data_IF_737769592568
#
_entry.id   IF_737769592568
#
_cell.length_a   1.000
_cell.length_b   1.000
_cell.length_c   1.000
_cell.angle_alpha   90.00
_cell.angle_beta   90.00
_cell.angle_gamma   90.00
#
_symmetry.space_group_name_H-M   'P 1'
#
loop_
_entity.id
_entity.type
_entity.pdbx_description
1 polymer ?
#
# COMPACT_ATOMS: atom_id res chain seq x y z
N UNK A 1 -0.14 -15.81 -20.38
CA UNK A 1 0.84 -14.62 -20.60
C UNK A 1 0.18 -13.24 -19.81
N UNK A 2 1.74 -12.70 -18.87
CA UNK A 2 1.08 -11.47 -18.29
C UNK A 2 0.01 -9.91 -18.40
N UNK A 3 -0.95 -10.16 -18.21
CA UNK A 3 -2.06 -8.41 -18.80
C UNK A 3 -0.96 -7.74 -18.78
N UNK A 4 0.00 -7.43 -17.77
CA UNK A 4 1.19 -6.21 -17.52
C UNK A 4 2.57 -6.57 -17.83
N UNK A 5 3.42 -5.36 -18.04
CA UNK A 5 4.63 -5.32 -18.74
C UNK A 5 6.01 -5.02 -17.48
N UNK A 6 5.74 -4.48 -16.91
CA UNK A 6 6.01 -3.91 -15.63
C UNK A 6 5.71 -5.03 -13.88
N UNK A 7 4.62 -5.22 -14.00
CA UNK A 7 4.00 -5.87 -13.07
C UNK A 7 4.14 -7.70 -13.32
N UNK A 8 4.20 -7.90 -12.27
CA UNK A 8 3.62 -9.53 -12.26
C UNK A 8 2.66 -10.07 -10.95
N UNK A 9 1.45 -10.66 -11.82
CA UNK A 9 0.27 -10.77 -10.88
C UNK A 9 -0.19 -12.22 -10.73
N UNK A 10 -0.62 -12.65 -9.76
CA UNK A 10 -0.61 -14.29 -9.57
C UNK A 10 -1.70 -13.75 -8.25
N UNK A 11 -2.56 -15.10 -8.55
CA UNK A 11 -3.69 -15.38 -7.12
C UNK A 11 -3.72 -16.66 -7.01
N UNK A 12 -3.29 -17.07 -5.60
CA UNK A 12 -3.38 -18.56 -5.23
C UNK A 12 -4.03 -18.71 -3.63
N UNK A 13 -5.25 -19.37 -3.49
CA UNK A 13 -5.78 -19.70 -2.08
C UNK A 13 -6.08 -18.25 -1.75
N UNK A 14 -7.08 -17.06 -2.63
CA UNK A 14 -7.47 -16.00 -2.44
C UNK A 14 -6.69 -15.25 -2.75
N UNK A 15 -5.18 -15.72 -2.45
CA UNK A 15 -4.33 -14.17 -1.68
C UNK A 15 -3.86 -14.12 -3.39
N UNK A 16 -3.60 -12.65 -3.40
CA UNK A 16 -3.42 -12.24 -4.93
C UNK A 16 -1.39 -11.89 -4.45
N UNK A 17 -0.26 -11.62 -4.75
CA UNK A 17 0.79 -11.50 -5.51
C UNK A 17 1.40 -10.64 -6.53
N UNK A 18 1.16 -8.85 -6.01
CA UNK A 18 1.34 -7.93 -7.04
C UNK A 18 2.93 -8.06 -6.81
N UNK A 19 3.67 -8.15 -7.88
CA UNK A 19 5.14 -7.85 -7.91
C UNK A 19 5.54 -6.43 -8.93
N UNK A 20 6.10 -5.37 -8.73
CA UNK A 20 6.58 -4.01 -9.54
C UNK A 20 7.90 -5.01 -10.32
N UNK A 21 7.74 -5.18 -11.39
CA UNK A 21 8.71 -5.74 -11.66
C UNK A 21 9.52 -5.07 -12.82
N UNK A 22 10.55 -3.83 -12.09
CA UNK A 22 11.60 -3.56 -13.24
C UNK A 22 12.84 -3.46 -11.99
N UNK A 23 13.35 -4.52 -11.74
CA UNK A 23 14.32 -4.76 -10.99
C UNK A 23 15.61 -3.88 -10.90
N UNK A 24 15.63 -4.32 -12.88
CA UNK A 24 16.96 -3.17 -13.40
C UNK A 24 16.91 -1.81 -12.84
N UNK A 25 16.22 -0.90 -12.38
CA UNK A 25 15.91 0.68 -12.71
C UNK A 25 14.82 0.36 -10.73
N UNK A 26 14.96 -0.51 -9.94
CA UNK A 26 14.84 -0.29 -8.70
C UNK A 26 13.24 -0.27 -8.56
N UNK A 27 12.69 -1.54 -9.45
CA UNK A 27 11.39 -0.85 -9.11
C UNK A 27 10.72 0.31 -9.86
N UNK A 28 11.49 1.22 -10.51
CA UNK A 28 11.16 2.84 -9.96
C UNK A 28 9.67 2.96 -11.56
N UNK A 29 8.85 3.71 -10.80
CA UNK A 29 7.59 4.29 -11.51
C UNK A 29 7.66 4.60 -12.63
N UNK A 30 7.92 4.11 -13.64
CA UNK A 30 7.50 4.83 -14.61
C UNK A 30 6.04 5.26 -15.47
N UNK A 31 5.60 5.89 -16.67
CA UNK A 31 4.14 6.02 -17.41
C UNK A 31 3.86 4.67 -17.28
N UNK A 32 4.57 3.46 -17.65
CA UNK A 32 3.94 2.60 -17.92
C UNK A 32 3.68 1.31 -16.58
N UNK A 33 4.21 1.70 -15.85
CA UNK A 33 4.04 1.16 -14.64
C UNK A 33 2.90 2.02 -13.43
N UNK A 34 2.88 3.40 -13.85
CA UNK A 34 1.90 4.28 -13.55
C UNK A 34 0.30 3.31 -14.21
N UNK A 35 0.22 3.52 -14.96
CA UNK A 35 -1.06 3.22 -15.86
C UNK A 35 -1.33 1.80 -15.23
N UNK A 36 -0.18 0.88 -15.66
CA UNK A 36 -0.56 -0.40 -14.89
C UNK A 36 -0.98 -0.57 -13.35
N UNK A 37 -0.48 0.15 -12.69
CA UNK A 37 -0.95 -0.11 -11.54
C UNK A 37 -2.36 0.80 -11.03
N UNK A 38 -2.47 1.95 -11.48
CA UNK A 38 -3.76 2.24 -11.71
C UNK A 38 -5.12 1.77 -12.20
N UNK A 39 -4.80 0.59 -13.57
CA UNK A 39 -5.79 -0.88 -13.81
C UNK A 39 -5.90 -1.24 -13.17
N UNK A 40 -4.77 -1.84 -12.41
CA UNK A 40 -4.81 -2.86 -11.47
C UNK A 40 -6.09 -2.74 -10.21
N UNK A 41 -4.99 -1.60 -9.20
CA UNK A 41 -6.36 -1.49 -7.99
C UNK A 41 -7.72 -1.09 -8.73
N UNK A 42 -7.87 0.36 -10.15
CA UNK A 42 -8.91 -0.43 -10.11
C UNK A 42 -10.17 -1.83 -10.61
N UNK A 43 -9.41 -2.70 -10.72
CA UNK A 43 -10.08 -4.08 -11.32
C UNK A 43 -9.76 -4.90 -10.45
N UNK A 44 -9.39 -4.39 -9.35
CA UNK A 44 -9.53 -4.98 -7.54
C UNK A 44 -10.54 -4.33 -6.80
N UNK A 45 -11.38 -3.45 -7.45
CA UNK A 45 -12.41 -2.89 -6.57
C UNK A 45 -13.83 -3.99 -6.59
N UNK A 46 -13.53 -4.37 -7.72
CA UNK A 46 -15.02 -5.72 -8.70
C UNK A 46 -14.42 -7.12 -8.01
N UNK A 47 -13.30 -7.52 -7.39
CA UNK A 47 -12.96 -8.47 -7.69
C UNK A 47 -13.10 -8.88 -6.25
N UNK A 48 -13.69 -10.37 -6.13
CA UNK A 48 -14.54 -11.25 -5.22
C UNK A 48 -13.24 -12.05 -5.18
N UNK A 49 -12.81 -12.79 -5.68
CA UNK A 49 -12.08 -14.20 -5.55
C UNK A 49 -10.68 -13.66 -4.74
N UNK A 50 -9.62 -13.07 -4.71
CA UNK A 50 -9.04 -12.68 -4.31
C UNK A 50 -9.66 -11.38 -2.68
N UNK A 51 -8.82 -12.00 -1.64
CA UNK A 51 -9.19 -12.05 -0.48
C UNK A 51 -8.06 -11.02 0.56
N UNK A 52 -7.14 -10.74 0.35
CA UNK A 52 -6.04 -10.41 0.31
C UNK A 52 -4.95 -10.48 -0.75
N UNK A 53 -4.02 -8.75 -0.59
CA UNK A 53 -3.50 -8.94 -1.64
C UNK A 53 -1.80 -8.43 -0.90
N UNK A 54 -0.48 -9.18 -1.41
CA UNK A 54 0.99 -8.99 -0.64
C UNK A 54 1.46 -7.90 -2.18
N UNK A 55 2.00 -7.44 -1.69
CA UNK A 55 2.52 -6.13 -2.98
C UNK A 55 4.00 -6.01 -2.37
N UNK A 56 4.74 -6.70 -3.13
CA UNK A 56 6.38 -6.98 -3.16
C UNK A 56 7.07 -5.74 -4.23
N UNK A 57 8.36 -6.04 -4.20
CA UNK A 57 9.24 -5.49 -5.37
C UNK A 57 10.00 -6.89 -5.83
N UNK A 58 10.59 -6.90 -7.65
CA UNK A 58 11.36 -7.91 -7.46
C UNK A 58 12.62 -7.68 -7.69
N UNK A 59 13.52 -8.33 -7.68
CA UNK A 59 14.92 -8.32 -7.66
C UNK A 59 15.35 -8.25 -5.98
N UNK A 60 16.65 -7.78 -5.93
CA UNK A 60 17.95 -7.99 -4.62
C UNK A 60 18.09 -6.19 -3.98
N UNK A 61 17.93 -5.01 -5.36
CA UNK A 61 17.82 -3.77 -4.53
C UNK A 61 17.08 -3.25 -4.08
N UNK A 62 15.83 -3.24 -3.79
CA UNK A 62 14.55 -3.09 -2.83
C UNK A 62 13.52 -3.63 -3.74
N UNK A 63 12.61 -2.74 -2.72
CA UNK A 63 10.54 -2.74 -3.46
C UNK A 63 11.03 -1.49 -3.92
N UNK A 64 10.95 -0.53 -4.09
CA UNK A 64 10.71 0.79 -5.23
C UNK A 64 11.39 1.37 -5.02
N UNK A 65 12.58 2.67 -5.29
CA UNK A 65 12.70 3.74 -5.83
C UNK A 65 12.06 4.96 -5.71
N UNK A 66 10.72 4.92 -6.26
CA UNK A 66 10.30 5.80 -6.43
C UNK A 66 9.72 6.07 -8.11
N UNK A 67 9.92 7.40 -8.69
CA UNK A 67 9.49 8.02 -9.92
C UNK A 67 11.22 7.28 -10.77
N UNK A 68 10.71 7.23 -12.02
CA UNK A 68 11.38 7.13 -12.53
C UNK A 68 11.99 8.42 -12.94
N UNK A 69 12.82 9.14 -12.20
CA UNK A 69 13.26 10.76 -12.56
C UNK A 69 13.95 11.19 -13.82
N UNK A 70 14.42 9.87 -14.65
CA UNK A 70 15.14 10.48 -16.02
C UNK A 70 14.00 10.24 -16.71
N UNK A 71 12.64 9.50 -16.40
CA UNK A 71 11.52 10.07 -17.73
C UNK A 71 10.97 10.85 -17.14
N UNK A 72 10.86 11.59 -15.74
CA UNK A 72 9.64 12.60 -14.59
C UNK A 72 10.67 14.02 -15.30
N UNK A 73 11.63 14.01 -15.08
CA UNK A 73 12.71 15.28 -15.14
C UNK A 73 12.21 16.12 -16.77
N UNK A 74 12.50 15.67 -17.88
CA UNK A 74 12.65 16.65 -19.16
C UNK A 74 10.79 16.96 -18.67
N UNK A 75 9.93 16.50 -18.31
CA UNK A 75 8.83 17.32 -18.25
C UNK A 75 8.87 18.76 -16.89
N UNK A 76 9.80 18.40 -16.05
CA UNK A 76 9.61 19.33 -14.91
C UNK A 76 10.70 20.62 -15.80
N UNK A 77 11.52 20.10 -16.39
CA UNK A 77 12.42 21.43 -16.91
C UNK A 77 11.76 21.86 -18.32
N UNK A 78 10.69 21.66 -18.48
CA UNK A 78 10.03 21.60 -19.93
C UNK A 78 9.05 23.23 -19.46
N UNK A 79 9.18 23.21 -17.85
CA UNK A 79 8.11 24.13 -17.54
C UNK A 79 6.71 24.51 -17.47
N UNK A 80 6.29 22.97 -17.90
CA UNK A 80 4.74 22.93 -18.81
C UNK A 80 4.13 22.52 -17.07
N UNK A 81 3.79 23.19 -16.59
CA UNK A 81 3.15 23.35 -14.84
C UNK A 81 1.97 22.32 -14.78
N UNK A 82 1.29 23.09 -16.00
CA UNK A 82 -0.56 22.20 -15.79
C UNK A 82 -0.24 20.73 -16.26
N UNK A 83 0.78 20.25 -17.34
CA UNK A 83 0.67 18.99 -17.31
C UNK A 83 1.80 18.44 -16.25
N UNK A 84 2.12 18.85 -15.98
CA UNK A 84 2.99 18.50 -14.29
C UNK A 84 2.07 18.43 -13.22
N UNK A 85 1.20 18.68 -13.02
CA UNK A 85 -0.11 19.07 -11.91
C UNK A 85 -1.15 17.76 -12.45
N UNK A 86 -1.27 17.29 -13.95
CA UNK A 86 -2.52 16.44 -14.02
C UNK A 86 -1.24 15.09 -14.09
N UNK A 87 -0.04 15.35 -14.18
CA UNK A 87 0.79 13.80 -13.87
C UNK A 87 0.44 13.87 -12.32
N UNK A 88 0.86 14.92 -11.43
CA UNK A 88 1.10 14.80 -10.07
C UNK A 88 -0.35 14.03 -9.61
N UNK A 89 -1.94 14.52 -9.92
CA UNK A 89 -3.00 13.98 -9.65
C UNK A 89 -3.13 12.64 -10.00
N UNK A 90 -2.10 12.27 -11.29
CA UNK A 90 -2.36 10.21 -11.36
C UNK A 90 -1.30 9.69 -10.40
N UNK A 91 -0.21 10.22 -10.03
CA UNK A 91 -0.10 9.64 -8.93
C UNK A 91 -0.64 9.62 -7.58
N UNK A 92 -1.22 10.76 -6.98
CA UNK A 92 -2.32 10.89 -5.89
C UNK A 92 -3.29 9.70 -6.35
N UNK A 93 -3.87 9.56 -7.41
CA UNK A 93 -4.99 8.97 -7.30
C UNK A 93 -4.77 7.39 -7.05
N UNK A 94 -3.17 7.26 -8.03
CA UNK A 94 -2.90 5.50 -7.37
C UNK A 94 -3.29 5.44 -5.99
N UNK A 95 -2.55 6.02 -5.15
CA UNK A 95 -2.69 5.41 -3.66
C UNK A 95 -4.41 5.57 -3.23
N UNK A 96 -4.87 6.91 -3.38
CA UNK A 96 -6.34 6.74 -3.56
C UNK A 96 -6.84 5.46 -3.97
N UNK A 97 -6.66 4.71 -4.92
CA UNK A 97 -7.11 3.55 -5.20
C UNK A 97 -6.72 2.39 -4.76
N UNK A 98 -5.42 2.45 -4.14
CA UNK A 98 -4.71 1.41 -3.34
C UNK A 98 -5.63 1.05 -2.08
N UNK A 99 -5.80 2.74 -1.34
CA UNK A 99 -6.46 2.89 -0.09
C UNK A 99 -8.09 2.24 -0.07
N UNK A 100 -8.81 2.71 -0.94
CA UNK A 100 -10.15 2.49 -1.46
C UNK A 100 -10.43 0.76 -1.77
N UNK A 101 -9.26 -0.19 -2.04
CA UNK A 101 -9.49 -1.24 -2.44
C UNK A 101 -9.82 -2.04 -1.51
N UNK A 102 -10.96 -3.12 -1.84
CA UNK A 102 -11.65 -3.61 -0.60
C UNK A 102 -10.91 -4.97 0.05
N UNK A 103 -10.06 -5.03 -0.29
CA UNK A 103 -8.62 -6.42 -0.18
C UNK A 103 -7.82 -5.81 0.83
N UNK A 104 -7.31 -6.12 1.97
CA UNK A 104 -6.11 -5.84 3.03
C UNK A 104 -5.27 -6.25 1.97
N UNK A 105 -4.07 -5.15 2.27
CA UNK A 105 -2.73 -5.07 1.56
C UNK A 105 -1.43 -5.27 2.10
N UNK A 106 -1.04 -6.03 2.35
CA UNK A 106 0.40 -6.66 2.82
C UNK A 106 1.71 -6.18 2.32
N UNK A 107 2.75 -4.60 2.16
CA UNK A 107 3.53 -4.25 1.91
C UNK A 107 4.79 -5.58 2.23
N UNK A 108 5.72 -6.35 1.45
CA UNK A 108 6.64 -6.88 1.78
C UNK A 108 7.76 -6.11 1.40
N UNK A 109 8.90 -5.64 2.02
CA UNK A 109 9.66 -4.61 2.14
C UNK A 109 10.83 -4.58 2.03
N UNK A 110 11.80 -4.85 1.07
CA UNK A 110 13.40 -5.42 1.80
C UNK A 110 14.21 -4.07 0.81
N UNK A 111 15.26 -3.43 1.11
CA UNK A 111 16.23 -2.63 0.70
C UNK A 111 15.57 -1.33 0.66
N UNK A 112 16.19 -0.53 -0.52
CA UNK A 112 14.73 0.57 -0.45
C UNK A 112 13.27 0.78 -0.89
N UNK A 113 12.64 1.82 -0.40
CA UNK A 113 11.68 2.18 0.01
C UNK A 113 11.82 3.92 -0.32
N UNK A 114 11.49 4.48 -2.10
CA UNK A 114 11.68 5.87 -1.68
C UNK A 114 11.03 6.45 -2.43
N UNK A 115 10.57 8.18 -2.34
CA UNK A 115 9.45 8.45 -3.07
C UNK A 115 8.76 7.61 -2.83
N UNK A 116 7.67 7.51 -4.86
CA UNK A 116 6.53 7.19 -4.84
C UNK A 116 6.53 5.30 -4.13
N UNK A 117 7.61 4.88 -3.63
CA UNK A 117 7.88 3.44 -2.86
C UNK A 117 7.55 3.36 -1.52
N UNK A 118 7.96 5.08 -1.26
CA UNK A 118 7.51 5.08 0.54
C UNK A 118 5.83 4.82 0.17
N UNK A 119 5.41 5.93 -0.22
CA UNK A 119 4.11 6.22 -0.87
C UNK A 119 3.47 4.97 -0.73
N UNK A 120 3.57 4.44 -1.57
CA UNK A 120 2.92 2.90 -1.70
C UNK A 120 3.06 1.75 -0.58
N UNK A 121 4.40 1.64 0.42
CA UNK A 121 4.50 1.15 1.46
C UNK A 121 3.56 1.69 2.62
N UNK A 122 3.19 3.34 2.97
CA UNK A 122 2.31 3.90 3.32
C UNK A 122 0.74 3.64 3.12
N UNK A 123 0.66 3.59 1.50
CA UNK A 123 -1.15 2.97 1.61
C UNK A 123 -1.29 2.22 1.99
N UNK A 124 -0.40 1.11 1.75
CA UNK A 124 -0.31 -0.48 2.61
C UNK A 124 -1.08 -0.34 3.73
N UNK A 125 -2.12 -1.16 4.14
CA UNK A 125 -2.50 -1.62 5.26
C UNK A 125 -1.55 -2.00 6.76
N UNK A 126 -0.29 -3.18 6.19
CA UNK A 126 0.30 -3.55 7.22
C UNK A 126 1.92 -3.48 6.06
N UNK A 127 2.72 -3.28 7.07
CA UNK A 127 4.43 -3.17 6.23
C UNK A 127 5.42 -4.13 6.96
N UNK A 128 5.25 -5.05 6.29
CA UNK A 128 6.48 -6.53 6.62
C UNK A 128 8.06 -5.97 6.21
N UNK A 129 8.91 -5.74 6.85
CA UNK A 129 10.18 -5.41 5.99
C UNK A 129 11.64 -6.41 6.65
N UNK A 130 12.06 -6.56 5.85
CA UNK A 130 13.29 -6.85 6.10
C UNK A 130 14.72 -6.20 6.95
N UNK A 131 15.50 -6.50 7.45
CA UNK A 131 17.15 -5.98 8.25
C UNK A 131 17.45 -4.93 7.44
N UNK A 132 17.73 -4.80 6.40
CA UNK A 132 18.53 -3.93 5.19
C UNK A 132 16.92 -3.37 4.62
N UNK A 133 15.82 -2.99 4.98
CA UNK A 133 14.85 -1.83 4.38
C UNK A 133 15.37 -0.52 4.55
N UNK A 134 15.06 0.17 3.99
CA UNK A 134 15.27 1.81 4.21
C UNK A 134 14.30 2.75 3.68
N UNK A 135 13.63 3.31 4.50
CA UNK A 135 12.83 4.54 3.94
C UNK A 135 12.76 5.64 3.58
N UNK A 136 12.85 6.17 2.38
CA UNK A 136 13.25 7.81 2.00
C UNK A 136 12.13 8.86 1.64
N UNK A 137 11.66 10.18 1.97
CA UNK A 137 11.35 11.14 1.30
C UNK A 137 12.18 11.48 0.56
N UNK A 138 12.32 10.46 -0.56
CA UNK A 138 13.38 11.52 -1.77
C UNK A 138 12.73 12.45 -2.46
N UNK A 139 11.80 13.30 -2.19
CA UNK A 139 11.26 14.41 -3.05
C UNK A 139 12.55 15.57 -2.74
N UNK A 140 12.51 15.88 -2.10
CA UNK A 140 13.64 16.82 -1.07
C UNK A 140 14.74 16.77 -1.93
N UNK A 141 14.96 15.73 -2.21
CA UNK A 141 16.49 15.54 -2.35
C UNK A 141 16.85 16.04 -4.45
N UNK A 142 15.67 16.16 -4.77
CA UNK A 142 15.37 16.46 -6.19
C UNK A 142 14.62 17.86 -6.16
N UNK A 143 14.73 18.88 -5.19
CA UNK A 143 14.23 20.32 -5.02
C UNK A 143 12.64 20.51 -4.91
N UNK A 144 12.10 18.79 -4.60
CA UNK A 144 10.56 19.39 -4.55
C UNK A 144 10.16 19.77 -3.21
N UNK A 145 9.30 19.69 -2.66
CA UNK A 145 8.82 19.89 -1.02
C UNK A 145 8.71 18.03 -0.49
N UNK A 146 9.05 18.12 0.36
CA UNK A 146 8.99 16.81 1.29
C UNK A 146 8.06 16.09 1.67
N UNK A 147 7.07 16.82 1.23
CA UNK A 147 5.37 15.76 2.09
C UNK A 147 5.10 15.82 0.27
N UNK A 148 5.15 14.81 -0.11
CA UNK A 148 4.21 14.26 -1.52
C UNK A 148 3.56 12.79 -1.60
N UNK A 149 2.77 12.84 -2.32
CA UNK A 149 2.34 11.48 -2.24
C UNK A 149 1.29 10.95 -1.17
N UNK A 150 0.91 11.88 -0.09
CA UNK A 150 0.05 11.02 1.07
C UNK A 150 1.43 10.84 2.15
N UNK A 151 2.60 11.37 1.77
CA UNK A 151 3.50 10.92 3.17
C UNK A 151 3.27 12.23 4.44
N UNK A 152 2.44 13.08 4.29
CA UNK A 152 2.05 14.21 5.34
C UNK A 152 0.64 13.70 6.09
N UNK A 153 0.38 13.00 5.20
CA UNK A 153 -1.38 12.32 5.85
C UNK A 153 -0.73 10.91 6.30
N UNK A 154 0.31 10.17 6.13
CA UNK A 154 0.24 8.70 6.92
C UNK A 154 1.44 9.07 7.83
N UNK A 155 2.18 9.65 7.80
CA UNK A 155 3.18 9.56 8.39
C UNK A 155 3.20 10.45 10.30
N UNK A 156 2.25 11.53 10.22
CA UNK A 156 1.96 11.95 11.46
C UNK A 156 1.04 10.87 12.14
N UNK A 157 0.44 10.10 11.62
CA UNK A 157 -0.68 9.07 12.18
C UNK A 157 -0.20 8.39 12.71
N UNK A 158 0.78 7.62 11.87
CA UNK A 158 1.51 6.31 11.96
C UNK A 158 2.85 6.15 13.42
N UNK A 159 3.71 7.59 12.97
CA UNK A 159 4.69 7.47 13.67
C UNK A 159 4.62 8.83 14.76
N UNK A 160 3.37 9.66 15.11
CA UNK A 160 3.82 11.00 15.56
C UNK A 160 3.81 12.05 14.48
N UNK A 161 3.52 13.60 14.93
CA UNK A 161 3.89 14.48 14.01
C UNK A 161 5.36 15.01 14.23
N UNK A 162 5.70 15.15 15.67
CA UNK A 162 7.25 15.32 15.38
C UNK A 162 8.60 14.66 14.63
N UNK A 163 7.97 13.37 14.71
CA UNK A 163 8.90 12.36 13.99
C UNK A 163 8.50 12.57 12.05
N UNK A 164 7.50 12.48 12.30
CA UNK A 164 6.95 12.74 10.64
C UNK A 164 7.34 14.06 10.14
N UNK A 165 7.38 15.25 11.31
CA UNK A 165 8.08 16.36 10.75
C UNK A 165 9.55 16.83 10.23
N UNK A 166 10.35 15.90 11.27
CA UNK A 166 11.90 15.74 11.50
C UNK A 166 12.40 15.04 9.92
N UNK A 167 11.76 13.74 9.60
CA UNK A 167 11.94 12.81 8.17
C UNK A 167 11.56 13.60 7.19
N UNK A 168 10.48 14.49 7.29
CA UNK A 168 9.90 15.01 5.97
C UNK A 168 10.50 16.19 5.43
N UNK A 169 11.07 16.88 6.61
CA UNK A 169 11.92 18.13 6.44
C UNK A 169 13.48 17.98 6.23
N UNK A 170 14.07 16.79 6.77
CA UNK A 170 15.29 16.40 6.64
C UNK A 170 15.65 15.43 5.43
N UNK A 171 14.56 14.68 4.86
CA UNK A 171 14.61 13.95 3.74
C UNK A 171 15.52 12.80 4.14
N UNK A 172 16.11 12.34 5.65
CA UNK A 172 17.04 11.32 5.87
C UNK A 172 16.43 10.33 5.96
N UNK A 173 16.79 9.28 6.16
CA UNK A 173 16.32 7.54 5.74
C UNK A 173 15.86 7.08 7.68
N UNK A 174 14.40 6.69 7.35
CA UNK A 174 14.19 5.81 8.69
C UNK A 174 14.80 4.39 7.96
N UNK A 175 15.70 3.58 8.64
CA UNK A 175 16.04 2.03 8.91
C UNK A 175 15.24 1.55 9.32
N UNK A 176 15.21 -0.10 9.01
CA UNK A 176 14.75 -1.25 10.14
C UNK A 176 14.27 -0.99 11.23
N UNK A 177 15.47 -0.50 12.13
CA UNK A 177 15.33 -0.65 13.66
C UNK A 177 14.58 0.46 14.16
N UNK A 178 14.74 1.68 13.38
CA UNK A 178 14.07 2.75 13.47
C UNK A 178 12.51 2.62 13.45
N UNK A 179 12.12 2.03 12.02
CA UNK A 179 10.91 2.06 11.52
C UNK A 179 10.31 1.35 12.80
N UNK A 180 10.76 0.11 13.00
CA UNK A 180 10.19 -0.70 14.47
C UNK A 180 9.80 0.17 15.39
N UNK A 181 11.06 0.62 16.08
CA UNK A 181 10.85 1.41 17.23
C UNK A 181 9.38 2.28 17.10
N UNK A 182 9.49 3.05 15.92
CA UNK A 182 8.43 4.16 15.27
C UNK A 182 7.06 3.51 15.63
N UNK A 183 6.80 2.04 15.33
CA UNK A 183 5.63 1.55 15.01
C UNK A 183 5.25 1.72 13.37
N UNK A 184 6.09 2.24 12.89
CA UNK A 184 5.83 2.85 10.91
C UNK A 184 5.37 1.06 10.47
N UNK A 185 6.18 -0.09 11.26
CA UNK A 185 5.85 -1.44 10.64
C UNK A 185 5.81 -2.17 11.48
N UNK A 186 4.90 -3.30 11.26
CA UNK A 186 4.47 -4.65 11.53
C UNK A 186 5.48 -5.78 12.22
N UNK A 187 6.47 -5.48 11.58
CA UNK A 187 7.40 -6.65 12.07
C UNK A 187 8.85 -6.26 11.15
N UNK A 188 9.60 -6.88 11.25
CA UNK A 188 10.73 -7.05 11.14
C UNK A 188 11.63 -8.50 10.94
N UNK A 189 11.76 -8.96 9.83
CA UNK A 189 12.16 -10.38 9.67
C UNK A 189 13.43 -10.55 9.14
N UNK A 190 13.88 -11.77 8.71
CA UNK A 190 15.22 -12.37 7.73
C UNK A 190 14.48 -11.75 6.51
N UNK A 191 14.86 -11.55 4.93
CA UNK A 191 14.89 -11.56 3.85
C UNK A 191 13.74 -12.72 3.71
N UNK A 192 14.36 -13.29 3.67
CA UNK A 192 14.35 -15.15 3.13
C UNK A 192 12.60 -15.47 4.12
N UNK A 193 12.56 -14.68 5.24
CA UNK A 193 11.31 -14.71 5.92
C UNK A 193 10.31 -13.76 5.50
N UNK A 194 10.09 -13.15 4.50
CA UNK A 194 9.37 -11.66 4.15
C UNK A 194 8.05 -12.78 3.58
N UNK A 195 8.13 -13.34 2.80
CA UNK A 195 7.38 -13.86 1.93
C UNK A 195 6.47 -15.17 2.78
N UNK A 196 7.31 -15.88 3.69
CA UNK A 196 6.29 -16.89 4.60
C UNK A 196 5.51 -16.00 5.82
N UNK A 197 5.99 -14.74 6.17
CA UNK A 197 5.25 -14.18 7.18
C UNK A 197 4.53 -13.61 6.77
N UNK A 198 4.19 -12.85 4.85
CA UNK A 198 3.14 -12.27 4.42
C UNK A 198 2.34 -13.38 4.33
N UNK A 199 2.51 -14.08 3.37
CA UNK A 199 1.63 -15.62 3.34
C UNK A 199 1.22 -16.27 4.38
N UNK A 200 1.89 -16.38 5.77
CA UNK A 200 1.06 -16.59 7.15
C UNK A 200 -0.21 -15.86 7.67
N UNK A 201 -0.05 -14.60 7.21
CA UNK A 201 -0.79 -13.66 8.12
C UNK A 201 -2.05 -13.20 6.84
N UNK A 202 -1.69 -13.54 5.46
CA UNK A 202 -2.58 -13.47 4.88
C UNK A 202 -3.82 -14.56 4.81
N UNK A 203 -2.90 -15.71 4.96
CA UNK A 203 -3.81 -17.14 5.23
C UNK A 203 -4.61 -17.05 6.30
N UNK A 204 -4.82 -16.16 7.19
CA UNK A 204 -4.80 -15.99 8.36
C UNK A 204 -6.39 -14.91 8.46
N UNK A 205 -6.00 -14.13 7.64
CA UNK A 205 -6.53 -13.14 7.24
C UNK A 205 -7.83 -13.79 6.04
N UNK A 206 -7.96 -14.78 5.28
CA UNK A 206 -8.58 -15.68 4.29
C UNK A 206 -9.67 -16.67 5.16
N UNK A 207 -8.93 -16.61 6.25
CA UNK A 207 -10.01 -18.25 7.25
C UNK A 207 -11.07 -16.64 7.60
N UNK A 208 -11.35 -15.81 8.24
CA UNK A 208 -11.95 -15.22 8.40
C UNK A 208 -12.99 -14.81 7.18
N UNK A 209 -14.68 -14.00 7.70
CA UNK A 209 -15.52 -13.57 6.92
C UNK A 209 -15.00 -12.85 5.83
N UNK A 210 -15.15 -12.87 4.65
CA UNK A 210 -14.44 -12.22 3.83
C UNK A 210 -15.50 -10.81 3.88
N UNK A 211 -16.44 -10.72 4.09
CA UNK A 211 -17.63 -9.57 3.82
C UNK A 211 -17.24 -8.65 5.05
N UNK A 212 -16.98 -9.49 6.38
CA UNK A 212 -16.30 -8.74 7.42
C UNK A 212 -14.61 -8.23 7.71
N UNK A 213 -13.69 -8.89 6.67
CA UNK A 213 -12.40 -8.20 6.17
C UNK A 213 -12.38 -7.16 5.27
N UNK A 214 -13.44 -6.97 4.41
CA UNK A 214 -13.62 -5.56 3.78
C UNK A 214 -14.14 -4.46 4.81
N UNK A 215 -14.77 -4.86 5.64
CA UNK A 215 -15.41 -3.85 6.19
C UNK A 215 -14.89 -3.69 7.36
N UNK A 216 -13.83 -4.55 8.00
CA UNK A 216 -13.00 -3.83 8.91
C UNK A 216 -11.56 -3.05 8.54
N UNK A 217 -11.07 -3.33 7.02
CA UNK A 217 -10.23 -2.24 6.44
C UNK A 217 -10.84 -1.08 6.54
N UNK A 218 -12.61 -1.00 5.74
CA UNK A 218 -13.07 0.26 5.47
C UNK A 218 -13.33 1.05 6.70
N UNK A 219 -13.49 0.48 8.25
CA UNK A 219 -14.28 1.02 8.72
C UNK A 219 -12.93 1.74 9.82
N UNK A 220 -11.68 1.15 9.58
CA UNK A 220 -10.46 1.75 10.20
C UNK A 220 -9.99 2.85 9.31
N UNK A 221 -9.98 2.66 8.29
CA UNK A 221 -9.97 4.14 7.04
C UNK A 221 -10.97 4.97 7.34
N UNK A 222 -12.22 4.93 7.73
CA UNK A 222 -13.05 6.01 8.15
C UNK A 222 -12.49 6.56 9.25
N UNK A 223 -12.63 5.78 10.52
CA UNK A 223 -12.33 6.18 11.52
C UNK A 223 -11.21 7.27 11.67
N UNK A 224 -10.18 6.66 10.87
CA UNK A 224 -8.72 8.08 10.86
C UNK A 224 -9.32 9.67 10.31
N UNK A 225 -10.22 9.35 9.59
CA UNK A 225 -11.09 10.78 9.29
C UNK A 225 -12.67 11.10 10.19
N UNK A 226 -12.95 10.35 10.99
CA UNK A 226 -13.83 10.49 11.76
C UNK A 226 -13.61 11.38 12.40
N UNK A 227 -14.86 12.46 12.70
CA UNK A 227 -14.83 13.90 13.47
C UNK A 227 -15.48 13.52 15.16
N UNK A 228 -16.06 12.11 15.10
CA UNK A 228 -16.28 11.40 16.56
C UNK A 228 -16.36 10.38 16.95
N UNK A 229 -16.14 9.89 18.07
CA UNK A 229 -17.00 8.28 18.30
C UNK A 229 -17.77 7.74 17.81
N UNK A 230 -18.91 8.82 18.33
CA UNK A 230 -20.50 8.26 17.77
C UNK A 230 -20.52 7.84 16.15
N UNK A 231 -20.12 8.32 15.32
CA UNK A 231 -20.24 8.25 13.84
C UNK A 231 -19.52 6.70 13.78
N UNK A 232 -18.27 6.49 14.16
CA UNK A 232 -17.56 4.99 14.26
C UNK A 232 -18.18 4.04 14.46
N UNK A 233 -19.21 4.18 15.97
CA UNK A 233 -20.10 3.17 16.20
C UNK A 233 -20.99 3.13 15.62
N UNK A 234 -21.63 3.94 15.06
CA UNK A 234 -22.78 3.68 13.80
C UNK A 234 -22.30 3.09 13.19
N UNK A 235 -21.74 2.99 12.08
CA UNK A 235 -20.74 2.22 10.89
C UNK A 235 -20.60 1.10 11.95
N UNK A 236 -19.80 0.55 12.79
CA UNK A 236 -19.46 -0.73 13.47
C UNK A 236 -20.75 -1.18 13.66
N UNK A 237 -21.89 -0.77 13.84
CA UNK A 237 -22.70 -1.52 14.04
C UNK A 237 -23.58 -1.95 13.16
N UNK A 238 -23.55 -1.26 11.90
CA UNK A 238 -24.01 -1.61 10.74
C UNK A 238 -23.49 -2.90 10.32
N UNK A 239 -22.05 -2.90 10.18
CA UNK A 239 -21.28 -3.64 9.63
C UNK A 239 -21.19 -4.80 10.33
N UNK A 240 -21.18 -4.79 11.89
CA UNK A 240 -22.07 -5.95 12.54
C UNK A 240 -22.68 -6.54 12.02
N UNK A 241 -24.34 -6.12 12.02
CA UNK A 241 -25.15 -6.37 11.94
C UNK A 241 -25.02 -7.36 9.75
N UNK A 242 -24.45 -6.32 9.41
CA UNK A 242 -24.70 -6.80 7.70
C UNK A 242 -22.95 -8.35 7.73
N UNK A 243 -22.34 -8.46 8.69
CA UNK A 243 -21.96 -9.40 9.05
C UNK A 243 -22.53 -10.88 9.41
N UNK A 244 -23.38 -10.61 10.54
CA UNK A 244 -24.51 -11.34 10.82
C UNK A 244 -25.38 -11.96 9.95
N UNK A 245 -25.73 -11.31 9.16
CA UNK A 245 -26.90 -11.64 7.78
C UNK A 245 -26.10 -12.72 7.04
N UNK A 246 -24.95 -12.60 6.83
CA UNK A 246 -24.25 -13.53 6.01
C UNK A 246 -23.69 -14.64 6.64
N UNK A 247 -23.79 -15.17 7.94
CA UNK A 247 -23.47 -16.02 8.68
C UNK A 247 -24.82 -16.77 8.36
N UNK A 248 -26.24 -16.08 8.76
CA UNK A 248 -27.76 -16.60 8.44
C UNK A 248 -27.40 -17.51 7.35
N UNK A 249 -27.11 -16.83 6.31
CA UNK A 249 -27.33 -17.12 4.52
C UNK A 249 -26.50 -18.65 4.45
N UNK A 250 -25.04 -18.89 4.77
CA UNK A 250 -24.46 -20.06 4.97
C UNK A 250 -25.13 -20.77 6.08
N UNK A 251 -25.36 -20.79 6.87
CA UNK A 251 -26.14 -21.73 7.45
C UNK A 251 -27.71 -22.54 7.19
N UNK A 252 -28.06 -21.43 6.20
CA UNK A 252 -29.57 -21.87 5.54
C UNK A 252 -29.26 -22.86 4.27
N UNK A 253 -27.95 -22.58 3.49
CA UNK A 253 -27.71 -22.87 2.68
C UNK A 253 -26.82 -24.64 2.75
N UNK A 254 -26.44 -24.51 3.77
CA UNK A 254 -25.86 -25.99 4.67
C UNK A 254 -26.94 -26.85 4.86
N UNK A 255 -28.22 -26.36 5.36
CA UNK A 255 -29.06 -27.11 5.57
C UNK A 255 -30.38 -28.24 4.73
N UNK A 256 -30.02 -27.42 3.28
CA UNK A 256 -30.80 -27.53 2.32
C UNK A 256 -30.18 -28.42 1.41
N UNK A 257 -29.10 -29.11 1.81
CA UNK A 257 -28.31 -30.15 0.97
C UNK A 257 -28.26 -31.93 2.25
#
# INVERSE_FOLDING_TARGET
MSQYSTLLYQVQDHIGTLTLNRPQKLNAIDDTMLEELGDFWHQRRHDTETRVIILQGAGEKGFCGGLDIKQAWPRVMAGDIPGFYVFQQRLSRLLLAMRQCPQPVIALIHGAAAGGGLSMALASDLRIISHDARFAAAYSGIGLGGADMSSSYFLPRLIGAGRAYEFLLTGDFIDAATAQSLGLVSRVVERDQLMPTGLGLAQTMCRKNPLGLRLTKEAINCSLEASGLEQVLNMEDRNQALCFATLRYEGASQNTR
#
